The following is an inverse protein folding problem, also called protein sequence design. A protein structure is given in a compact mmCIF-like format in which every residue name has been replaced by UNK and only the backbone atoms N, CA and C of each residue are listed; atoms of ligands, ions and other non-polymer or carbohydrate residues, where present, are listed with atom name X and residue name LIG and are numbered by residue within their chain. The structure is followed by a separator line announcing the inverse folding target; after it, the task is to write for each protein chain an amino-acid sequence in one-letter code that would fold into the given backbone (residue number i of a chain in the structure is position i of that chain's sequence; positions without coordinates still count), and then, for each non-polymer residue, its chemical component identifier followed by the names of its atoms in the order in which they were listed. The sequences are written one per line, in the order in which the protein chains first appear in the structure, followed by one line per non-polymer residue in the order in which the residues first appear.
data_IF_305923141173
#
_entry.id   IF_305923141173
#
_cell.length_a   1.000
_cell.length_b   1.000
_cell.length_c   1.000
_cell.angle_alpha   90.00
_cell.angle_beta   90.00
_cell.angle_gamma   90.00
#
_symmetry.space_group_name_H-M   'P 1'
#
loop_
_entity.id
_entity.type
_entity.pdbx_description
1 polymer ?
#
# COMPACT_ATOMS: atom_id res chain seq x y z
N UNK A 1 -102.15 74.61 -46.10
CA UNK A 1 -103.72 73.25 -45.58
C UNK A 1 -102.49 73.20 -44.44
N UNK A 2 -103.74 73.54 -42.95
CA UNK A 2 -103.10 73.04 -41.51
C UNK A 2 -102.47 71.24 -41.51
N UNK A 3 -101.12 71.08 -41.59
CA UNK A 3 -100.91 69.86 -40.79
C UNK A 3 -101.57 69.02 -40.12
N UNK A 4 -102.43 68.01 -40.37
CA UNK A 4 -103.07 67.23 -39.25
C UNK A 4 -102.20 66.64 -38.86
N UNK A 5 -102.38 66.72 -37.41
CA UNK A 5 -101.16 65.88 -36.55
C UNK A 5 -101.57 64.88 -36.00
N UNK A 6 -100.86 63.65 -36.89
CA UNK A 6 -101.46 62.23 -35.94
C UNK A 6 -101.21 61.54 -34.66
N UNK A 7 -102.09 60.90 -34.00
CA UNK A 7 -101.69 60.53 -32.41
C UNK A 7 -101.25 58.83 -32.92
N UNK A 8 -100.65 58.08 -32.04
CA UNK A 8 -101.07 57.04 -32.42
C UNK A 8 -102.39 56.22 -30.89
N UNK A 9 -103.39 56.79 -31.51
CA UNK A 9 -104.26 56.52 -30.80
C UNK A 9 -104.91 55.55 -31.70
N UNK A 10 -106.17 54.82 -30.59
CA UNK A 10 -107.29 53.87 -31.54
C UNK A 10 -108.98 54.09 -31.47
N UNK A 11 -109.30 55.50 -31.83
CA UNK A 11 -110.43 55.53 -31.72
C UNK A 11 -111.65 54.65 -32.27
N UNK A 12 -112.83 54.11 -31.50
CA UNK A 12 -113.42 52.98 -31.74
C UNK A 12 -114.17 52.90 -32.92
N UNK A 13 -115.16 54.52 -32.96
CA UNK A 13 -115.85 55.13 -33.79
C UNK A 13 -115.06 55.50 -34.88
N UNK A 14 -115.08 55.79 -36.25
CA UNK A 14 -115.04 56.44 -37.33
C UNK A 14 -116.21 57.34 -38.03
N UNK A 15 -116.32 59.06 -38.40
CA UNK A 15 -117.42 59.53 -38.64
C UNK A 15 -117.86 58.71 -40.06
N UNK A 16 -118.99 57.97 -40.19
CA UNK A 16 -119.46 58.29 -41.69
C UNK A 16 -119.79 59.56 -42.31
N UNK A 17 -119.14 59.98 -43.20
CA UNK A 17 -119.50 60.30 -44.34
C UNK A 17 -120.51 60.13 -45.19
N UNK A 18 -122.10 60.66 -44.99
CA UNK A 18 -123.05 60.40 -46.07
C UNK A 18 -122.64 61.50 -47.09
N UNK A 19 -123.53 61.25 -48.12
CA UNK A 19 -123.26 62.40 -49.45
C UNK A 19 -123.97 63.62 -49.50
N UNK A 20 -124.55 63.83 -48.25
CA UNK A 20 -124.99 64.98 -48.22
C UNK A 20 -123.84 66.20 -46.87
N UNK A 21 -122.93 65.55 -46.64
CA UNK A 21 -121.87 66.26 -45.15
C UNK A 21 -121.01 67.03 -46.46
N UNK A 22 -121.52 68.18 -45.74
CA UNK A 22 -120.50 69.70 -46.85
C UNK A 22 -119.01 69.16 -46.52
N UNK A 23 -117.93 69.45 -47.57
CA UNK A 23 -116.70 69.15 -47.40
C UNK A 23 -116.11 70.66 -47.40
N UNK A 24 -115.92 70.31 -45.64
CA UNK A 24 -114.93 72.19 -45.48
C UNK A 24 -113.88 72.00 -45.28
N UNK A 25 -113.02 72.55 -45.63
CA UNK A 25 -111.57 72.77 -45.15
C UNK A 25 -111.31 73.56 -43.44
N UNK A 26 -110.47 73.43 -42.58
CA UNK A 26 -110.08 73.96 -41.40
C UNK A 26 -109.99 75.51 -41.35
N UNK A 27 -111.04 76.03 -40.63
CA UNK A 27 -111.54 77.66 -40.31
C UNK A 27 -110.27 78.36 -39.22
N UNK A 28 -109.70 77.38 -38.57
CA UNK A 28 -109.17 77.90 -37.64
C UNK A 28 -109.58 77.59 -36.21
N UNK A 29 -110.77 76.87 -35.95
CA UNK A 29 -111.29 75.89 -34.68
C UNK A 29 -111.77 74.75 -35.07
N UNK A 30 -112.94 74.62 -36.36
CA UNK A 30 -112.82 73.06 -36.41
C UNK A 30 -112.61 72.40 -37.98
N UNK A 31 -111.63 71.55 -37.71
CA UNK A 31 -111.08 70.75 -38.70
C UNK A 31 -112.09 70.39 -39.82
N UNK A 32 -113.76 70.47 -39.30
CA UNK A 32 -114.70 69.84 -40.32
C UNK A 32 -114.56 67.92 -40.33
N UNK A 33 -115.86 67.48 -40.77
CA UNK A 33 -116.01 65.85 -40.61
C UNK A 33 -115.40 65.29 -41.61
N UNK A 34 -115.21 65.60 -42.92
CA UNK A 34 -114.35 64.67 -43.74
C UNK A 34 -112.58 64.78 -43.24
N UNK A 35 -111.87 65.95 -42.70
CA UNK A 35 -111.06 65.94 -42.02
C UNK A 35 -110.74 65.39 -40.77
N UNK A 36 -112.00 65.11 -39.89
CA UNK A 36 -111.80 64.23 -38.60
C UNK A 36 -111.80 62.57 -39.11
N UNK A 37 -112.49 62.70 -40.49
CA UNK A 37 -112.76 61.04 -40.29
C UNK A 37 -111.53 60.84 -40.62
N UNK A 38 -110.34 61.21 -41.46
CA UNK A 38 -109.38 61.05 -42.89
C UNK A 38 -108.60 61.13 -41.62
N UNK A 39 -108.37 62.06 -40.12
CA UNK A 39 -107.61 62.05 -39.03
C UNK A 39 -107.39 60.81 -38.14
N UNK A 40 -108.59 60.71 -37.86
CA UNK A 40 -109.50 59.33 -36.79
C UNK A 40 -108.60 57.97 -37.89
N UNK A 41 -108.83 57.95 -39.15
CA UNK A 41 -107.98 56.45 -40.11
C UNK A 41 -106.85 56.49 -39.96
N UNK A 42 -106.12 57.96 -39.96
CA UNK A 42 -104.57 57.88 -40.00
C UNK A 42 -103.80 57.44 -38.47
N UNK A 43 -104.54 58.16 -36.99
CA UNK A 43 -104.32 57.46 -36.28
C UNK A 43 -104.55 56.26 -35.54
N UNK A 44 -105.31 55.91 -36.02
CA UNK A 44 -105.57 54.26 -35.84
C UNK A 44 -104.78 53.27 -37.18
N UNK A 45 -104.48 54.09 -38.32
CA UNK A 45 -103.31 53.58 -38.90
C UNK A 45 -102.01 53.30 -38.44
N UNK A 46 -101.45 54.57 -37.53
CA UNK A 46 -100.68 54.86 -36.52
C UNK A 46 -100.05 53.68 -35.59
N UNK A 47 -101.44 53.79 -35.22
CA UNK A 47 -101.48 52.93 -34.00
C UNK A 47 -101.57 51.79 -33.90
N UNK A 48 -101.85 50.98 -35.03
CA UNK A 48 -101.59 49.38 -35.65
C UNK A 48 -100.16 49.08 -35.96
N UNK A 49 -99.70 50.07 -36.63
CA UNK A 49 -98.35 50.40 -36.77
C UNK A 49 -97.83 50.14 -36.36
N UNK A 50 -98.01 50.63 -35.15
CA UNK A 50 -97.18 51.08 -34.00
C UNK A 50 -96.95 49.97 -33.21
N UNK A 51 -98.14 49.13 -32.77
CA UNK A 51 -97.92 47.59 -32.58
C UNK A 51 -97.35 46.42 -32.66
N UNK A 52 -97.62 46.49 -34.50
CA UNK A 52 -96.81 45.77 -35.10
C UNK A 52 -95.19 46.41 -34.66
N UNK A 53 -94.96 46.80 -35.37
CA UNK A 53 -93.31 47.23 -35.14
C UNK A 53 -92.85 46.79 -33.88
N UNK A 54 -93.73 47.43 -32.43
CA UNK A 54 -93.66 46.61 -31.12
C UNK A 54 -93.60 44.85 -31.09
N UNK A 55 -94.04 44.20 -31.70
CA UNK A 55 -94.55 43.00 -31.06
C UNK A 55 -93.43 42.48 -32.43
N UNK A 56 -92.79 42.88 -33.35
CA UNK A 56 -91.56 42.76 -34.54
C UNK A 56 -90.12 43.00 -33.33
N UNK A 57 -89.92 43.95 -32.70
CA UNK A 57 -88.95 44.59 -31.78
C UNK A 57 -88.69 43.30 -30.52
N UNK A 58 -89.72 42.97 -29.90
CA UNK A 58 -89.86 42.33 -28.75
C UNK A 58 -90.01 40.61 -28.64
N UNK A 59 -90.48 40.28 -29.83
CA UNK A 59 -89.51 38.93 -30.51
C UNK A 59 -88.22 38.57 -30.22
N UNK A 60 -87.61 37.23 -30.13
CA UNK A 60 -86.43 36.59 -30.29
C UNK A 60 -86.74 36.40 -31.66
N UNK A 61 -86.06 37.39 -32.69
CA UNK A 61 -86.22 36.58 -33.93
C UNK A 61 -84.75 35.95 -34.68
N UNK A 62 -84.12 35.80 -34.16
CA UNK A 62 -82.47 34.60 -33.85
C UNK A 62 -82.33 34.33 -32.56
N UNK A 63 -81.47 33.32 -32.84
CA UNK A 63 -80.26 32.87 -31.69
C UNK A 63 -78.83 32.29 -32.03
N UNK A 64 -77.66 33.07 -32.07
CA UNK A 64 -76.79 32.65 -32.26
C UNK A 64 -76.79 32.55 -34.13
N UNK A 65 -77.30 33.73 -34.45
CA UNK A 65 -77.32 33.83 -36.45
C UNK A 65 -78.48 33.07 -37.20
N UNK A 66 -79.49 31.95 -36.41
CA UNK A 66 -79.76 31.11 -37.17
C UNK A 66 -81.47 31.84 -36.60
N UNK A 67 -82.47 31.37 -37.65
CA UNK A 67 -83.81 31.85 -38.03
C UNK A 67 -84.78 30.63 -37.89
N UNK A 68 -86.01 30.76 -37.44
CA UNK A 68 -86.78 29.32 -37.98
C UNK A 68 -86.77 28.22 -36.83
N UNK A 69 -87.05 26.89 -37.12
CA UNK A 69 -86.18 25.92 -36.37
C UNK A 69 -85.13 26.00 -36.07
N UNK A 70 -84.69 26.58 -34.80
CA UNK A 70 -82.70 26.72 -34.22
C UNK A 70 -82.55 25.34 -33.50
N UNK A 71 -81.63 24.63 -34.60
CA UNK A 71 -80.92 23.42 -33.60
C UNK A 71 -79.65 23.86 -33.53
N UNK A 72 -79.16 23.54 -31.74
CA UNK A 72 -78.23 24.58 -31.25
C UNK A 72 -77.23 22.76 -31.29
N UNK A 73 -76.38 23.12 -32.22
CA UNK A 73 -74.87 22.48 -31.43
C UNK A 73 -74.06 22.88 -30.69
N UNK A 74 -73.41 21.85 -30.08
CA UNK A 74 -72.12 22.45 -28.77
C UNK A 74 -71.63 23.11 -28.81
N UNK A 75 -71.62 23.76 -29.83
CA UNK A 75 -70.71 25.09 -30.41
C UNK A 75 -71.35 26.54 -30.23
N UNK A 76 -72.26 26.20 -30.73
CA UNK A 76 -73.28 27.10 -30.56
C UNK A 76 -73.16 27.97 -29.02
N UNK A 77 -73.43 26.87 -27.89
CA UNK A 77 -73.64 27.20 -26.90
C UNK A 77 -72.16 27.22 -25.87
N UNK A 78 -70.81 27.57 -26.75
CA UNK A 78 -69.30 27.25 -25.79
C UNK A 78 -68.98 25.65 -25.24
N UNK A 79 -70.07 24.94 -25.55
CA UNK A 79 -69.93 23.35 -24.79
C UNK A 79 -68.70 22.64 -25.79
N UNK A 80 -67.84 21.69 -25.03
CA UNK A 80 -67.40 21.10 -25.83
C UNK A 80 -68.57 19.94 -26.37
N UNK A 81 -67.86 19.20 -27.57
CA UNK A 81 -68.35 18.29 -27.91
C UNK A 81 -68.72 16.59 -27.09
N UNK A 82 -70.08 15.96 -27.34
CA UNK A 82 -70.00 15.00 -26.31
C UNK A 82 -68.85 13.79 -26.38
N UNK A 83 -67.99 14.00 -24.96
CA UNK A 83 -67.45 12.69 -25.14
C UNK A 83 -66.07 13.31 -24.75
N UNK A 84 -65.70 14.36 -25.54
CA UNK A 84 -64.25 14.95 -25.42
C UNK A 84 -63.84 15.02 -24.10
N UNK A 85 -64.39 14.84 -22.97
CA UNK A 85 -63.85 15.23 -21.33
C UNK A 85 -63.34 13.58 -21.00
N UNK A 86 -64.26 12.41 -21.96
CA UNK A 86 -64.22 11.31 -21.33
C UNK A 86 -63.12 10.94 -22.26
N UNK A 87 -62.84 11.42 -23.58
CA UNK A 87 -61.96 11.11 -24.22
C UNK A 87 -60.30 11.54 -23.56
N UNK A 88 -60.26 12.66 -23.32
CA UNK A 88 -59.07 13.59 -22.29
C UNK A 88 -58.47 12.67 -21.08
N UNK A 89 -59.66 12.30 -20.80
CA UNK A 89 -59.09 11.76 -19.39
C UNK A 89 -59.25 9.72 -19.65
N UNK A 90 -59.37 9.44 -20.28
CA UNK A 90 -58.83 7.79 -20.96
C UNK A 90 -57.68 7.66 -21.74
N UNK A 91 -57.27 9.20 -22.64
CA UNK A 91 -55.89 9.45 -22.96
C UNK A 91 -55.16 9.22 -21.50
N UNK A 92 -55.31 10.28 -20.70
CA UNK A 92 -54.95 10.47 -19.51
C UNK A 92 -54.57 9.22 -19.28
N UNK A 93 -55.24 8.30 -18.61
CA UNK A 93 -55.12 6.85 -17.65
C UNK A 93 -54.44 6.43 -18.80
N UNK A 94 -54.72 6.06 -19.57
CA UNK A 94 -53.78 5.16 -20.75
C UNK A 94 -52.27 5.75 -20.94
N UNK A 95 -51.79 6.56 -21.18
CA UNK A 95 -50.38 7.51 -20.51
C UNK A 95 -49.69 6.80 -20.27
N UNK A 96 -48.40 6.18 -19.80
CA UNK A 96 -47.68 5.76 -18.78
C UNK A 96 -47.12 6.84 -18.37
N UNK A 97 -47.09 8.12 -18.50
CA UNK A 97 -46.42 9.39 -17.69
C UNK A 97 -47.11 10.41 -18.31
N UNK A 98 -48.09 10.59 -18.02
CA UNK A 98 -48.68 11.96 -18.67
C UNK A 98 -48.18 13.48 -17.90
N UNK A 99 -47.53 13.32 -16.58
CA UNK A 99 -46.98 14.34 -16.20
C UNK A 99 -45.64 14.30 -15.76
N UNK A 100 -44.85 14.24 -16.97
CA UNK A 100 -43.36 14.52 -17.10
C UNK A 100 -42.27 15.27 -16.13
N UNK A 101 -43.22 16.50 -15.83
CA UNK A 101 -42.34 17.63 -15.04
C UNK A 101 -42.22 16.39 -13.45
N UNK A 102 -43.02 15.81 -13.28
CA UNK A 102 -42.78 15.03 -11.96
C UNK A 102 -41.84 13.63 -12.21
N UNK A 103 -40.95 13.59 -11.18
CA UNK A 103 -39.84 12.26 -10.99
C UNK A 103 -40.48 11.00 -11.29
N UNK A 104 -40.30 10.22 -12.18
CA UNK A 104 -40.40 9.01 -12.69
C UNK A 104 -39.02 8.27 -11.88
N UNK A 105 -39.26 6.46 -11.68
CA UNK A 105 -38.50 5.52 -11.12
C UNK A 105 -37.41 5.63 -12.41
N UNK A 106 -37.47 5.31 -13.26
CA UNK A 106 -36.63 5.44 -14.63
C UNK A 106 -35.90 6.67 -14.78
N UNK A 107 -36.41 7.84 -14.79
CA UNK A 107 -35.56 9.35 -14.87
C UNK A 107 -34.65 9.61 -13.04
N UNK A 108 -35.20 8.93 -11.97
CA UNK A 108 -34.58 8.72 -10.83
C UNK A 108 -33.44 7.73 -10.66
N UNK A 109 -33.27 7.04 -10.88
CA UNK A 109 -32.14 5.44 -11.70
C UNK A 109 -31.07 6.31 -12.09
N UNK A 110 -31.79 7.01 -13.46
CA UNK A 110 -30.79 7.39 -14.52
C UNK A 110 -29.84 8.78 -13.75
N UNK A 111 -30.28 9.41 -12.73
CA UNK A 111 -29.68 10.48 -11.78
C UNK A 111 -29.08 10.64 -10.71
N UNK A 112 -29.52 9.68 -9.71
CA UNK A 112 -29.74 9.17 -8.69
C UNK A 112 -29.01 7.86 -8.22
N UNK A 113 -27.68 8.10 -7.52
CA UNK A 113 -27.02 6.41 -6.98
C UNK A 113 -28.38 5.57 -6.58
N UNK A 114 -28.67 4.79 -6.81
CA UNK A 114 -29.32 3.65 -5.86
C UNK A 114 -28.69 3.05 -4.76
N UNK A 115 -29.42 3.22 -3.67
CA UNK A 115 -28.49 3.27 -2.47
C UNK A 115 -28.68 1.09 -2.63
N UNK A 116 -29.34 1.08 -3.14
CA UNK A 116 -29.52 -1.03 -2.98
C UNK A 116 -28.61 -1.71 -4.09
N UNK A 117 -27.89 -0.64 -4.75
CA UNK A 117 -26.73 -1.18 -5.72
C UNK A 117 -25.27 -0.71 -4.66
N UNK A 118 -25.10 -0.63 -3.69
CA UNK A 118 -24.43 -0.03 -2.64
C UNK A 118 -23.23 -1.82 -2.55
N UNK A 119 -22.25 -1.35 -3.17
CA UNK A 119 -21.05 -2.71 -2.76
C UNK A 119 -21.27 -3.71 -4.05
N UNK A 120 -22.54 -4.16 -4.78
CA UNK A 120 -22.70 -4.93 -5.63
C UNK A 120 -22.11 -4.81 -6.53
N UNK A 121 -21.68 -5.99 -7.92
CA UNK A 121 -21.74 -6.19 -8.47
C UNK A 121 -22.41 -5.07 -10.01
N UNK A 122 -21.83 -4.15 -10.86
CA UNK A 122 -21.59 -3.40 -11.31
C UNK A 122 -23.10 -2.23 -11.14
N UNK A 123 -22.59 -2.27 -9.67
CA UNK A 123 -23.21 -0.69 -9.11
C UNK A 123 -21.79 -0.23 -8.66
N UNK A 124 -22.17 0.53 -6.98
CA UNK A 124 -20.67 1.45 -6.91
C UNK A 124 -20.51 1.15 -5.06
N UNK A 125 -19.25 1.65 -5.23
CA UNK A 125 -18.67 1.05 -3.79
C UNK A 125 -19.29 2.18 -2.78
N UNK A 126 -19.68 1.59 -1.47
CA UNK A 126 -19.89 2.82 -0.26
C UNK A 126 -18.82 2.69 0.16
N UNK A 127 -18.06 3.51 1.06
CA UNK A 127 -17.29 3.83 1.69
C UNK A 127 -17.95 3.48 3.53
N UNK A 128 -16.89 2.81 4.66
CA UNK A 128 -17.93 2.85 5.77
C UNK A 128 -17.95 4.10 6.41
N UNK A 129 -18.08 4.43 7.68
CA UNK A 129 -18.60 5.45 8.35
C UNK A 129 -17.02 6.27 8.80
N UNK A 130 -16.00 5.61 8.32
CA UNK A 130 -14.95 6.40 8.76
C UNK A 130 -14.26 6.65 7.12
N UNK A 131 -15.12 6.73 6.23
CA UNK A 131 -14.66 7.08 4.51
C UNK A 131 -13.40 6.02 4.33
N UNK A 132 -13.62 4.81 4.60
CA UNK A 132 -12.39 3.71 4.45
C UNK A 132 -13.12 2.87 3.22
N UNK A 133 -12.45 2.02 2.43
CA UNK A 133 -12.76 1.01 1.74
C UNK A 133 -13.36 0.01 3.13
N UNK A 134 -14.87 -0.61 3.11
CA UNK A 134 -15.41 -1.52 4.07
C UNK A 134 -14.83 -2.84 3.90
N UNK A 135 -13.97 -3.74 5.07
CA UNK A 135 -13.01 -4.56 5.09
C UNK A 135 -13.65 -5.71 4.36
N UNK A 136 -14.83 -5.95 4.57
CA UNK A 136 -15.99 -7.04 3.66
C UNK A 136 -15.59 -7.12 2.35
N UNK A 137 -15.21 -6.13 1.32
CA UNK A 137 -14.85 -5.71 0.39
C UNK A 137 -13.64 -5.61 -0.05
N UNK A 138 -12.46 -5.94 0.81
CA UNK A 138 -11.35 -6.48 0.47
C UNK A 138 -11.21 -7.91 0.71
N UNK A 139 -10.72 -8.43 -0.21
CA UNK A 139 -10.26 -9.37 -0.71
C UNK A 139 -8.64 -9.89 0.28
N UNK A 140 -8.66 -10.22 1.78
CA UNK A 140 -7.35 -10.60 2.08
C UNK A 140 -6.63 -11.23 1.22
N UNK A 141 -5.84 -11.43 0.60
CA UNK A 141 -4.60 -12.23 -0.30
C UNK A 141 -4.17 -13.25 1.04
N UNK A 142 -4.63 -14.25 1.42
CA UNK A 142 -4.31 -15.20 2.33
C UNK A 142 -2.96 -15.99 1.25
N UNK A 143 -1.78 -15.04 1.67
CA UNK A 143 -0.86 -15.93 1.00
C UNK A 143 -0.60 -17.64 1.67
N UNK A 144 -0.60 -18.25 0.29
CA UNK A 144 -0.75 -19.80 0.08
C UNK A 144 0.67 -20.00 0.60
N UNK A 145 0.98 -21.25 1.61
CA UNK A 145 2.32 -21.42 1.82
C UNK A 145 2.03 -23.12 1.71
N UNK A 146 2.98 -23.65 0.40
CA UNK A 146 3.12 -24.94 0.27
C UNK A 146 4.67 -25.46 0.16
N UNK A 147 4.73 -26.98 0.57
CA UNK A 147 6.07 -27.73 0.30
C UNK A 147 6.04 -28.86 -0.32
N UNK A 148 7.30 -28.44 -1.65
CA UNK A 148 7.40 -29.36 -2.93
C UNK A 148 8.57 -30.57 -2.76
N UNK A 149 8.73 -31.43 -3.05
CA UNK A 149 9.88 -32.16 -2.88
C UNK A 149 11.22 -31.68 -3.71
N UNK A 150 10.77 -31.26 -5.37
CA UNK A 150 11.18 -30.59 -6.46
C UNK A 150 11.23 -29.64 -6.96
N UNK A 151 11.79 -29.11 -8.39
CA UNK A 151 11.27 -28.59 -9.20
C UNK A 151 10.17 -28.58 -9.75
N UNK A 152 10.51 -29.97 -10.49
CA UNK A 152 9.04 -30.17 -11.33
C UNK A 152 7.79 -30.02 -10.02
N UNK A 153 7.99 -30.76 -9.12
CA UNK A 153 6.70 -30.60 -8.51
C UNK A 153 6.10 -29.01 -7.88
N UNK A 154 7.19 -28.04 -7.77
CA UNK A 154 6.54 -26.61 -7.81
C UNK A 154 6.42 -25.71 -9.20
N UNK A 155 6.36 -26.62 -10.53
CA UNK A 155 6.39 -26.06 -11.89
C UNK A 155 4.55 -26.83 -12.08
N UNK A 156 4.34 -28.04 -11.25
CA UNK A 156 3.39 -28.59 -11.34
C UNK A 156 2.18 -28.32 -10.35
N UNK A 157 2.23 -26.89 -9.49
CA UNK A 157 1.18 -26.33 -8.46
C UNK A 157 0.32 -25.78 -9.26
N UNK A 158 -0.98 -26.12 -8.77
CA UNK A 158 -2.22 -25.05 -9.65
C UNK A 158 -2.19 -23.31 -9.44
N UNK A 159 -2.42 -22.67 -10.46
CA UNK A 159 -2.58 -21.55 -10.30
C UNK A 159 -3.58 -20.79 -9.05
N UNK A 160 -2.70 -19.86 -8.38
CA UNK A 160 -4.00 -19.28 -7.51
C UNK A 160 -3.95 -17.98 -7.05
N UNK A 161 -4.88 -17.48 -7.03
CA UNK A 161 -4.92 -15.85 -7.12
C UNK A 161 -4.08 -14.85 -5.86
N UNK A 162 -3.96 -15.66 -5.01
CA UNK A 162 -2.97 -15.59 -3.86
C UNK A 162 -1.57 -15.47 -4.07
N UNK A 163 -0.60 -14.64 -3.51
CA UNK A 163 0.91 -15.19 -3.39
C UNK A 163 1.13 -16.40 -2.95
N UNK A 164 2.22 -17.01 -3.70
CA UNK A 164 2.41 -18.61 -3.36
C UNK A 164 3.61 -18.61 -2.65
N UNK A 165 3.94 -19.24 -1.94
CA UNK A 165 5.38 -19.04 -0.97
C UNK A 165 5.66 -20.82 -0.95
N UNK A 166 6.15 -21.37 -1.97
CA UNK A 166 6.89 -22.50 -1.70
C UNK A 166 8.22 -23.00 -1.35
N UNK A 167 8.18 -23.89 -0.56
CA UNK A 167 9.48 -24.40 -0.02
C UNK A 167 9.84 -25.94 -1.00
N UNK A 168 10.99 -25.86 -1.44
CA UNK A 168 11.52 -26.36 -2.56
C UNK A 168 12.49 -27.41 -1.61
N UNK A 169 12.38 -29.12 -1.41
CA UNK A 169 13.12 -28.96 -0.15
C UNK A 169 14.49 -29.75 -0.71
N UNK A 170 14.64 -30.15 -1.95
CA UNK A 170 15.64 -30.93 -2.75
C UNK A 170 16.72 -29.69 -2.73
N UNK A 171 16.89 -28.86 -2.70
CA UNK A 171 18.02 -27.46 -2.24
C UNK A 171 17.49 -26.23 -1.64
N UNK A 172 16.44 -26.80 -0.49
CA UNK A 172 16.36 -26.24 0.64
C UNK A 172 16.09 -24.53 0.23
N UNK A 173 15.19 -23.90 -0.36
CA UNK A 173 15.33 -22.86 -0.92
C UNK A 173 13.42 -22.65 -1.11
N UNK A 174 13.13 -21.14 -0.62
CA UNK A 174 12.45 -20.71 -1.00
C UNK A 174 12.06 -20.17 -1.92
N UNK A 175 10.74 -20.43 -2.70
CA UNK A 175 9.73 -19.35 -3.84
C UNK A 175 9.11 -18.23 -3.60
N UNK A 176 8.72 -17.65 -4.44
CA UNK A 176 7.60 -16.72 -4.33
C UNK A 176 7.53 -16.74 -5.96
N UNK A 177 5.58 -16.77 -5.81
CA UNK A 177 5.15 -16.46 -6.77
C UNK A 177 4.23 -15.66 -6.81
N UNK A 178 3.80 -14.70 -7.39
CA UNK A 178 2.57 -13.40 -7.39
C UNK A 178 1.45 -14.14 -7.46
N UNK A 179 0.49 -14.30 -6.95
CA UNK A 179 -1.09 -13.99 -7.32
C UNK A 179 -1.68 -13.91 -9.28
N UNK A 180 -2.40 -14.96 -9.23
CA UNK A 180 -2.67 -14.93 -10.69
C UNK A 180 -1.35 -15.46 -11.80
N UNK A 181 -0.30 -15.29 -11.35
CA UNK A 181 1.15 -16.03 -12.69
C UNK A 181 0.99 -17.59 -12.35
N UNK A 182 1.25 -17.73 -13.50
CA UNK A 182 1.56 -19.30 -14.09
C UNK A 182 2.76 -19.97 -14.05
N UNK A 183 2.28 -21.21 -12.86
CA UNK A 183 3.21 -21.52 -11.66
C UNK A 183 4.46 -22.26 -12.67
N UNK A 184 3.70 -23.35 -14.21
CA UNK A 184 4.63 -23.67 -15.37
C UNK A 184 5.66 -23.08 -15.48
N UNK A 185 5.52 -21.51 -15.57
CA UNK A 185 6.94 -20.69 -15.96
C UNK A 185 7.78 -20.26 -15.23
N UNK A 186 9.21 -21.49 -14.90
CA UNK A 186 10.13 -20.88 -14.64
C UNK A 186 10.16 -19.55 -14.21
N UNK A 187 10.29 -17.96 -15.03
CA UNK A 187 10.57 -17.20 -15.14
C UNK A 187 9.89 -16.84 -14.17
N UNK A 188 8.66 -16.86 -13.77
CA UNK A 188 7.46 -16.50 -12.86
C UNK A 188 7.69 -16.27 -11.24
N UNK A 189 9.07 -17.18 -11.09
CA UNK A 189 8.80 -17.47 -9.54
C UNK A 189 10.53 -16.82 -9.42
N UNK A 190 10.10 -16.28 -8.59
CA UNK A 190 11.27 -15.76 -7.63
C UNK A 190 11.92 -16.27 -6.79
N UNK A 191 13.09 -16.27 -6.67
CA UNK A 191 14.14 -17.16 -6.00
C UNK A 191 14.12 -16.29 -4.79
N UNK A 192 14.29 -17.04 -3.17
CA UNK A 192 13.97 -16.77 -2.38
C UNK A 192 15.45 -17.01 -1.05
N UNK A 193 15.45 -16.85 0.11
CA UNK A 193 16.48 -17.38 1.41
C UNK A 193 16.31 -18.91 0.86
N UNK A 194 17.21 -19.40 1.51
CA UNK A 194 17.05 -20.81 2.49
C UNK A 194 15.77 -21.23 3.09
N UNK A 195 15.24 -22.13 2.96
CA UNK A 195 13.79 -22.40 3.76
C UNK A 195 14.23 -23.08 4.90
N UNK A 196 15.30 -23.86 5.32
CA UNK A 196 16.17 -23.97 6.72
C UNK A 196 17.19 -22.73 6.70
N UNK A 197 17.60 -22.06 7.85
CA UNK A 197 19.08 -21.40 7.84
C UNK A 197 19.46 -22.37 7.85
N UNK A 198 20.80 -22.21 6.73
CA UNK A 198 21.79 -22.93 6.84
C UNK A 198 22.94 -22.41 7.07
N UNK A 199 22.80 -22.43 8.68
CA UNK A 199 24.28 -21.42 9.38
C UNK A 199 24.88 -23.25 10.10
N UNK A 200 26.01 -22.60 10.62
CA UNK A 200 26.31 -23.75 11.46
C UNK A 200 25.12 -23.77 12.99
N UNK A 201 25.30 -24.99 12.41
CA UNK A 201 23.74 -25.62 13.83
C UNK A 201 24.31 -25.67 15.07
N UNK A 202 26.18 -25.98 14.93
CA UNK A 202 26.59 -26.23 16.01
C UNK A 202 28.53 -26.04 15.99
N UNK A 203 28.89 -25.51 17.31
CA UNK A 203 30.27 -25.73 16.90
C UNK A 203 31.02 -25.97 17.70
N UNK A 204 31.77 -27.16 17.58
CA UNK A 204 32.67 -28.12 19.04
C UNK A 204 30.75 -28.95 19.86
N UNK A 205 29.87 -29.11 19.07
CA UNK A 205 28.72 -29.48 19.78
C UNK A 205 27.65 -28.69 20.36
N UNK A 206 27.92 -27.59 20.80
CA UNK A 206 27.60 -26.52 21.32
C UNK A 206 27.16 -25.12 20.45
N UNK A 207 25.78 -25.34 21.03
CA UNK A 207 24.57 -24.50 20.29
C UNK A 207 24.67 -22.67 21.02
N UNK A 208 24.12 -21.52 20.16
CA UNK A 208 24.19 -20.23 20.70
C UNK A 208 25.43 -19.37 20.76
N UNK A 209 25.71 -18.75 21.97
CA UNK A 209 26.57 -18.06 22.38
C UNK A 209 27.96 -19.09 22.90
N UNK A 210 28.23 -19.27 21.66
CA UNK A 210 30.24 -20.33 21.57
C UNK A 210 31.29 -19.59 22.38
N UNK A 211 31.14 -19.84 23.38
CA UNK A 211 33.06 -19.02 23.73
C UNK A 211 33.84 -20.14 23.77
N UNK A 212 35.28 -20.13 23.67
CA UNK A 212 36.00 -20.94 23.24
C UNK A 212 36.31 -21.82 25.04
N UNK A 213 36.47 -23.08 24.91
CA UNK A 213 36.77 -23.36 25.99
C UNK A 213 37.54 -24.59 25.67
N UNK A 214 38.35 -25.17 27.16
CA UNK A 214 39.62 -26.23 27.25
C UNK A 214 39.17 -27.34 26.63
N UNK A 215 39.87 -27.89 25.39
CA UNK A 215 40.10 -28.95 24.61
C UNK A 215 39.08 -28.95 23.31
N UNK A 216 38.76 -26.83 22.73
CA UNK A 216 38.16 -26.76 21.47
C UNK A 216 39.57 -27.61 20.16
N UNK A 217 40.74 -27.41 21.01
CA UNK A 217 41.60 -27.49 19.66
C UNK A 217 43.01 -27.83 20.80
N UNK A 218 43.58 -28.66 19.57
CA UNK A 218 44.48 -29.23 20.00
C UNK A 218 46.26 -28.61 19.43
N UNK A 219 47.29 -28.55 19.24
CA UNK A 219 48.03 -28.02 19.24
C UNK A 219 48.35 -28.49 17.65
N UNK A 220 48.23 -29.36 17.16
CA UNK A 220 48.17 -29.60 15.51
C UNK A 220 46.87 -28.65 14.75
N UNK A 221 45.84 -28.34 15.29
CA UNK A 221 44.96 -27.85 14.96
C UNK A 221 45.62 -26.31 14.82
N UNK A 222 46.30 -25.49 15.57
CA UNK A 222 46.68 -24.25 15.46
C UNK A 222 47.81 -24.04 14.89
N UNK A 223 48.01 -23.31 14.25
CA UNK A 223 49.19 -23.00 12.73
C UNK A 223 50.02 -21.61 13.87
N UNK A 224 51.10 -22.15 14.06
CA UNK A 224 52.40 -21.40 14.89
C UNK A 224 52.64 -20.22 14.09
N UNK A 225 52.98 -19.09 14.68
CA UNK A 225 53.26 -17.90 14.32
C UNK A 225 54.86 -17.52 14.79
N UNK A 226 55.43 -16.39 14.57
CA UNK A 226 56.78 -15.79 14.61
C UNK A 226 57.02 -15.99 16.36
N UNK A 227 55.94 -15.85 16.67
CA UNK A 227 55.95 -14.51 17.99
C UNK A 227 55.38 -16.13 18.98
N UNK A 228 54.67 -17.26 18.37
CA UNK A 228 53.66 -18.09 19.05
C UNK A 228 53.83 -19.19 18.70
N UNK A 229 55.06 -20.15 19.21
CA UNK A 229 55.63 -21.21 19.49
C UNK A 229 54.83 -22.51 20.39
N UNK A 230 54.52 -23.55 19.67
CA UNK A 230 54.54 -25.00 20.53
C UNK A 230 55.98 -25.65 21.07
N UNK A 231 55.86 -26.19 21.91
CA UNK A 231 57.17 -26.69 22.60
C UNK A 231 56.57 -28.46 22.67
N UNK A 232 57.21 -29.47 21.00
CA UNK A 232 57.03 -30.46 21.20
C UNK A 232 57.68 -31.37 22.31
N UNK A 233 57.12 -32.48 22.50
CA UNK A 233 57.66 -33.30 23.62
C UNK A 233 59.23 -33.73 23.39
N UNK A 234 59.61 -33.82 22.20
CA UNK A 234 60.50 -33.81 21.43
C UNK A 234 61.57 -32.93 21.78
N UNK A 235 61.32 -31.72 21.33
CA UNK A 235 62.30 -30.63 21.96
C UNK A 235 62.44 -30.38 23.23
N UNK A 236 61.32 -30.57 24.40
CA UNK A 236 61.52 -30.72 25.97
C UNK A 236 62.15 -31.98 25.77
N UNK A 237 62.34 -33.18 25.64
CA UNK A 237 63.19 -33.97 26.11
C UNK A 237 64.58 -33.70 25.52
N UNK A 238 64.79 -33.06 24.37
CA UNK A 238 66.01 -32.63 23.97
C UNK A 238 66.90 -31.76 24.83
N UNK A 239 66.02 -30.90 24.74
CA UNK A 239 66.70 -29.50 26.14
C UNK A 239 67.12 -29.71 27.62
N UNK A 240 65.83 -31.15 28.18
CA UNK A 240 66.62 -31.86 29.30
C UNK A 240 67.55 -32.62 29.02
N UNK A 241 68.08 -33.29 28.12
CA UNK A 241 69.60 -34.26 27.89
C UNK A 241 70.66 -33.23 27.36
N UNK A 242 70.54 -32.09 27.11
CA UNK A 242 71.17 -31.38 27.04
C UNK A 242 72.35 -31.37 28.52
N UNK A 243 71.58 -31.14 29.65
CA UNK A 243 72.10 -30.61 30.72
C UNK A 243 72.79 -32.03 31.17
N UNK A 244 72.89 -33.36 30.29
CA UNK A 244 73.36 -34.38 31.00
C UNK A 244 74.29 -34.65 29.96
N UNK A 245 74.19 -34.36 28.85
CA UNK A 245 75.38 -34.19 28.04
C UNK A 245 76.75 -33.25 28.61
N UNK A 246 76.25 -32.34 29.15
CA UNK A 246 77.35 -31.22 29.75
C UNK A 246 77.63 -32.21 31.02
N UNK A 247 77.49 -33.53 31.17
CA UNK A 247 77.63 -34.34 32.14
C UNK A 247 78.10 -35.46 32.86
N UNK A 248 78.18 -35.99 31.20
CA UNK A 248 78.50 -37.39 30.60
C UNK A 248 80.13 -37.08 30.97
N UNK A 249 80.67 -38.71 31.28
CA UNK A 249 81.77 -38.97 31.90
C UNK A 249 83.13 -38.36 30.90
N UNK A 250 82.48 -38.11 29.35
CA UNK A 250 83.24 -37.40 28.61
C UNK A 250 83.81 -36.23 28.74
N UNK A 251 82.61 -35.33 29.63
CA UNK A 251 82.69 -33.93 29.88
C UNK A 251 83.10 -33.57 31.08
N UNK A 252 83.90 -32.44 31.42
CA UNK A 252 84.41 -32.18 32.51
C UNK A 252 83.13 -31.98 33.41
N UNK A 253 82.31 -32.44 34.48
CA UNK A 253 81.72 -31.98 35.05
C UNK A 253 81.39 -31.30 36.78
N UNK A 254 82.94 -31.13 36.71
CA UNK A 254 83.64 -30.69 37.71
C UNK A 254 84.89 -29.81 37.30
N UNK A 255 85.46 -28.83 37.85
CA UNK A 255 86.65 -28.35 38.13
C UNK A 255 87.43 -28.33 39.06
N UNK A 256 88.44 -28.92 39.50
CA UNK A 256 89.02 -28.74 41.17
C UNK A 256 87.73 -29.41 42.11
N UNK A 257 87.22 -30.19 41.96
CA UNK A 257 85.96 -30.25 42.93
C UNK A 257 84.98 -28.96 42.71
N UNK A 258 84.82 -28.50 42.06
CA UNK A 258 83.49 -27.08 41.93
C UNK A 258 82.41 -27.86 40.54
N UNK A 259 81.33 -27.91 40.80
CA UNK A 259 80.50 -27.88 39.73
C UNK A 259 80.44 -27.56 39.08
N UNK A 260 80.25 -27.38 37.53
CA UNK A 260 80.33 -26.59 36.43
C UNK A 260 78.95 -26.35 36.08
N UNK A 261 77.89 -26.78 37.10
CA UNK A 261 76.62 -26.63 37.20
C UNK A 261 76.21 -25.66 37.82
N UNK A 262 75.58 -24.34 37.63
CA UNK A 262 74.79 -23.42 38.25
C UNK A 262 74.39 -22.22 37.94
N UNK A 263 74.06 -21.46 38.32
CA UNK A 263 74.50 -19.62 38.31
C UNK A 263 75.44 -19.02 38.88
N UNK A 264 76.60 -18.43 38.43
CA UNK A 264 77.18 -17.40 38.76
C UNK A 264 78.74 -18.29 37.88
N UNK A 265 79.57 -17.14 38.92
CA UNK A 265 81.32 -17.55 38.45
C UNK A 265 81.84 -19.12 38.85
N UNK A 266 82.94 -19.58 38.12
CA UNK A 266 83.57 -20.40 39.02
C UNK A 266 84.79 -19.63 39.44
N UNK A 267 85.01 -19.85 40.79
CA UNK A 267 86.24 -19.32 41.58
C UNK A 267 87.31 -20.32 42.10
N UNK A 268 87.61 -21.35 41.61
CA UNK A 268 88.63 -22.00 42.55
C UNK A 268 89.57 -21.21 42.91
N UNK A 269 89.80 -21.63 44.78
CA UNK A 269 90.99 -21.05 45.43
C UNK A 269 92.14 -21.41 44.52
N UNK A 270 93.22 -21.05 45.05
CA UNK A 270 94.77 -21.62 44.75
C UNK A 270 94.63 -23.33 45.63
N UNK A 271 94.24 -23.13 46.76
CA UNK A 271 94.52 -24.28 47.25
C UNK A 271 93.61 -25.61 46.42
N UNK A 272 92.48 -25.26 46.02
CA UNK A 272 91.85 -26.49 45.35
C UNK A 272 92.67 -26.76 43.95
N UNK A 273 93.43 -26.02 43.63
CA UNK A 273 94.17 -26.31 42.35
C UNK A 273 95.12 -26.58 42.90
N UNK A 274 95.81 -26.70 43.77
CA UNK A 274 96.96 -27.28 44.21
C UNK A 274 98.46 -26.36 44.28
N UNK A 275 97.82 -25.51 44.19
CA UNK A 275 98.70 -23.96 43.77
C UNK A 275 98.41 -23.22 45.65
N UNK A 276 99.73 -22.54 46.23
CA UNK A 276 100.24 -21.61 47.03
C UNK A 276 99.79 -20.43 46.69
N UNK A 277 98.83 -20.01 48.10
CA UNK A 277 98.41 -18.47 47.64
C UNK A 277 99.23 -17.52 47.29
N UNK A 278 100.67 -17.80 47.93
CA UNK A 278 101.08 -16.28 47.58
C UNK A 278 102.51 -16.48 47.34
N UNK A 279 103.20 -17.67 48.00
CA UNK A 279 104.77 -17.80 48.27
C UNK A 279 104.95 -19.79 48.36
N UNK A 280 105.66 -20.22 48.05
CA UNK A 280 105.95 -21.31 47.85
C UNK A 280 107.78 -21.69 48.17
N UNK A 281 107.86 -22.25 49.22
CA UNK A 281 109.34 -22.84 48.98
C UNK A 281 109.53 -24.25 48.76
N UNK A 282 110.40 -24.47 47.79
CA UNK A 282 110.55 -25.76 47.54
C UNK A 282 111.84 -26.15 48.21
N UNK A 283 111.33 -27.27 49.18
CA UNK A 283 112.33 -28.60 49.96
C UNK A 283 113.45 -28.92 48.95
N UNK A 284 114.53 -29.18 49.31
CA UNK A 284 115.06 -30.34 48.44
C UNK A 284 114.99 -31.48 48.14
N UNK A 285 114.20 -32.00 48.93
CA UNK A 285 113.25 -33.57 48.64
C UNK A 285 112.55 -32.95 47.54
N UNK A 286 111.69 -32.10 47.18
CA UNK A 286 110.88 -31.74 46.39
C UNK A 286 111.31 -31.29 44.72
N UNK A 287 112.52 -31.19 44.87
CA UNK A 287 113.69 -30.77 43.43
C UNK A 287 114.32 -32.12 43.34
N UNK A 288 114.27 -33.22 42.11
CA UNK A 288 114.79 -34.76 42.23
C UNK A 288 116.31 -34.68 41.96
N UNK A 289 116.56 -32.89 41.14
CA UNK A 289 117.76 -32.59 40.43
C UNK A 289 118.54 -32.11 40.98
N UNK A 290 118.26 -31.50 42.19
CA UNK A 290 119.27 -30.32 42.88
C UNK A 290 119.99 -30.52 42.89
N UNK A 291 120.34 -32.06 43.83
CA UNK A 291 121.97 -32.47 44.05
C UNK A 291 123.26 -32.68 43.10
N UNK A 292 122.11 -33.39 41.95
CA UNK A 292 122.89 -33.35 40.36
C UNK A 292 123.30 -32.47 40.10
N UNK A 293 122.70 -31.35 39.91
CA UNK A 293 123.11 -29.80 39.21
C UNK A 293 123.94 -29.22 40.16
N UNK A 294 123.98 -29.19 41.32
CA UNK A 294 124.78 -28.39 42.46
C UNK A 294 126.25 -29.43 42.05
N UNK A 295 126.59 -31.36 41.95
CA UNK A 295 127.35 -31.86 41.80
C UNK A 295 127.84 -31.35 40.33
N UNK A 296 127.63 -31.40 39.51
CA UNK A 296 127.90 -30.70 37.97
C UNK A 296 128.17 -29.48 38.25
N UNK A 297 128.02 -28.19 38.89
CA UNK A 297 128.26 -27.58 38.92
C UNK A 297 129.64 -27.36 39.55
N UNK A 298 129.92 -27.74 41.31
CA UNK A 298 130.80 -27.72 41.62
C UNK A 298 132.29 -28.63 41.01
N UNK A 299 132.04 -29.59 39.99
CA UNK A 299 132.93 -30.05 39.05
C UNK A 299 133.25 -28.81 38.10
N UNK A 300 132.32 -28.41 37.21
CA UNK A 300 132.73 -27.41 36.36
C UNK A 300 133.18 -25.90 36.68
N UNK A 301 132.95 -26.17 37.80
CA UNK A 301 134.03 -24.86 38.44
C UNK A 301 135.40 -24.89 39.16
N UNK A 302 135.54 -26.21 39.08
CA UNK A 302 137.17 -26.39 39.41
C UNK A 302 138.34 -26.62 38.38
N UNK A 303 139.13 -26.08 38.05
CA UNK A 303 140.43 -26.03 37.30
C UNK A 303 141.53 -26.76 37.53
N UNK A 304 142.17 -27.85 37.28
CA UNK A 304 143.21 -28.59 38.72
C UNK A 304 144.39 -27.83 37.66
N UNK A 305 145.16 -27.42 38.59
CA UNK A 305 146.75 -26.90 38.02
C UNK A 305 147.81 -27.95 37.75
N UNK A 306 148.79 -27.51 37.32
CA UNK A 306 149.66 -28.66 36.43
C UNK A 306 150.15 -29.68 37.60
N UNK A 307 149.83 -30.49 37.22
CA UNK A 307 150.82 -32.14 38.18
C UNK A 307 149.76 -32.49 38.82
N UNK A 308 148.32 -31.77 39.57
CA UNK A 308 147.05 -32.15 40.12
C UNK A 308 146.18 -33.29 39.00
N UNK A 309 145.26 -34.07 39.67
CA UNK A 309 143.78 -34.48 39.17
C UNK A 309 143.53 -34.17 40.38
N UNK A 310 142.24 -33.81 39.73
CA UNK A 310 140.88 -33.89 40.66
C UNK A 310 140.22 -35.43 40.52
N UNK A 311 139.89 -35.81 41.75
CA UNK A 311 138.88 -37.31 41.78
C UNK A 311 138.19 -37.03 42.61
N UNK A 312 136.78 -37.57 42.83
CA UNK A 312 135.73 -37.55 43.40
C UNK A 312 136.04 -38.91 44.35
N UNK A 313 135.50 -38.32 45.49
CA UNK A 313 135.38 -39.82 46.66
C UNK A 313 133.98 -39.96 46.66
N UNK A 314 133.03 -40.76 46.32
CA UNK A 314 131.80 -41.27 46.14
C UNK A 314 131.19 -40.80 47.81
#
# INVERSE_FOLDING_TARGET
MANLTETAEFTADVLRLDTDTPVRGYDGTDIGPANEQAQALANRTKFLKQRIDNMSATQVRSVNGKSGTVTLEYSDVGADAAGTADALITAHINDADPHPQYFNESRGDARYVQTSLANTGNGWLQLDASGKIPAALLQTLTSRYVVVADEAARLALASSSNLTICAQADIDTLFYLNGGDNPAVAANWVQGQAATVSGVSSVFGRTGAVTAQAGDYDADQINETANRKFATPAEKTAWNAKQAALVSATNIRSLFGQSLLGSGNLAPTPAQMGAAAASHTHTVSDITDFTQQAQALIINSLEAGPGVTLGQNP
#
